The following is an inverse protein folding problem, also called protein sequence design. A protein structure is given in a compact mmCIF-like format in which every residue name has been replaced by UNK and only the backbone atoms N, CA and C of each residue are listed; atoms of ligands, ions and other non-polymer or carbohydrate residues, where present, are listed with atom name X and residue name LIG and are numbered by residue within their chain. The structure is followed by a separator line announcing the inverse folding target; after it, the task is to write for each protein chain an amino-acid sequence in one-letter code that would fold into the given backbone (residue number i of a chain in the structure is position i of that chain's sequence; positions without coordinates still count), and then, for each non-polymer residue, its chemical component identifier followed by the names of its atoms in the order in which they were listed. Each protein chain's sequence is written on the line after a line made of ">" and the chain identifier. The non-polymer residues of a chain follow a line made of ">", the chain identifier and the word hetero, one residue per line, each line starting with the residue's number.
data_IF_167775972274
#
_entry.id   IF_167775972274
#
_cell.length_a   1.000
_cell.length_b   1.000
_cell.length_c   1.000
_cell.angle_alpha   90.00
_cell.angle_beta   90.00
_cell.angle_gamma   90.00
#
_symmetry.space_group_name_H-M   'P 1'
#
loop_
_entity.id
_entity.type
_entity.pdbx_description
1 polymer ?
#
# COMPACT_ATOMS: atom_id res chain seq x y z
N UNK A 1 17.61 -53.74 -46.30
CA UNK A 1 16.39 -52.84 -46.60
C UNK A 1 15.82 -52.49 -44.89
N UNK A 2 16.10 -53.47 -44.36
CA UNK A 2 15.26 -52.88 -42.44
C UNK A 2 16.22 -52.09 -41.69
N UNK A 3 17.38 -51.94 -41.69
CA UNK A 3 18.49 -50.62 -41.55
C UNK A 3 18.01 -49.59 -41.85
N UNK A 4 17.78 -49.78 -42.96
CA UNK A 4 16.97 -47.96 -43.59
C UNK A 4 16.03 -48.00 -43.00
N UNK A 5 14.84 -48.41 -42.69
CA UNK A 5 13.50 -48.18 -42.43
C UNK A 5 13.69 -48.26 -40.89
N UNK A 6 14.45 -48.69 -39.69
CA UNK A 6 14.30 -48.74 -38.75
C UNK A 6 15.07 -46.90 -38.84
N UNK A 7 15.85 -46.95 -39.40
CA UNK A 7 16.79 -44.94 -39.33
C UNK A 7 15.44 -43.93 -39.69
N UNK A 8 14.91 -44.04 -40.60
CA UNK A 8 13.87 -43.66 -41.27
C UNK A 8 12.43 -43.62 -39.86
N UNK A 9 11.82 -44.25 -39.16
CA UNK A 9 11.20 -44.47 -38.49
C UNK A 9 11.97 -43.74 -37.19
N UNK A 10 13.31 -43.79 -36.39
CA UNK A 10 13.46 -43.11 -35.67
C UNK A 10 13.94 -41.36 -36.02
N UNK A 11 13.94 -41.03 -37.18
CA UNK A 11 14.31 -39.47 -38.18
C UNK A 11 12.73 -39.21 -37.52
N UNK A 12 11.55 -39.50 -38.06
CA UNK A 12 10.29 -39.23 -37.93
C UNK A 12 9.53 -39.19 -36.54
N UNK A 13 10.15 -39.83 -35.48
CA UNK A 13 9.72 -39.94 -34.12
C UNK A 13 10.56 -38.95 -33.61
N UNK A 14 11.58 -38.70 -33.95
CA UNK A 14 12.54 -37.24 -33.05
C UNK A 14 12.13 -36.06 -33.59
N UNK A 15 11.58 -35.96 -35.10
CA UNK A 15 10.54 -34.55 -35.57
C UNK A 15 9.30 -34.24 -35.00
N UNK A 16 8.26 -35.50 -34.39
CA UNK A 16 7.28 -35.42 -34.65
C UNK A 16 7.54 -35.09 -32.25
N UNK A 17 8.34 -35.58 -31.81
CA UNK A 17 8.87 -35.18 -30.48
C UNK A 17 9.52 -33.31 -30.54
N UNK A 18 10.03 -33.29 -31.40
CA UNK A 18 10.40 -31.55 -31.50
C UNK A 18 9.26 -30.64 -31.65
N UNK A 19 8.27 -31.26 -33.03
CA UNK A 19 7.44 -30.55 -33.43
C UNK A 19 6.31 -30.61 -32.31
N UNK A 20 6.26 -31.48 -31.08
CA UNK A 20 5.16 -31.43 -29.82
C UNK A 20 5.90 -30.56 -28.81
N UNK A 21 7.12 -30.70 -29.10
CA UNK A 21 7.73 -29.87 -27.63
C UNK A 21 7.84 -28.32 -28.16
N UNK A 22 7.87 -27.86 -29.75
CA UNK A 22 7.53 -26.72 -30.01
C UNK A 22 5.91 -26.12 -29.59
N UNK A 23 5.04 -27.17 -29.89
CA UNK A 23 3.57 -26.60 -29.89
C UNK A 23 2.98 -26.51 -28.75
N UNK A 24 3.78 -27.31 -27.70
CA UNK A 24 3.19 -27.28 -26.10
C UNK A 24 3.80 -26.40 -25.27
N UNK A 25 5.44 -25.65 -25.72
CA UNK A 25 6.56 -25.13 -24.77
C UNK A 25 5.70 -23.77 -25.50
N UNK A 26 6.02 -23.58 -26.74
CA UNK A 26 5.61 -22.48 -27.66
C UNK A 26 3.68 -21.62 -27.01
N UNK A 27 3.15 -22.44 -26.57
CA UNK A 27 1.62 -21.75 -26.35
C UNK A 27 1.84 -21.30 -24.72
N UNK A 28 3.08 -21.91 -24.01
CA UNK A 28 3.22 -21.57 -22.52
C UNK A 28 3.85 -20.02 -22.41
N UNK A 29 4.82 -19.21 -22.74
CA UNK A 29 5.43 -18.05 -22.66
C UNK A 29 4.34 -16.85 -23.20
N UNK A 30 3.41 -17.19 -23.84
CA UNK A 30 2.76 -15.62 -24.12
C UNK A 30 1.47 -15.17 -22.84
N UNK A 31 1.72 -15.20 -21.88
CA UNK A 31 1.61 -14.58 -20.69
C UNK A 31 2.49 -13.45 -20.02
N UNK A 32 3.08 -12.84 -20.95
CA UNK A 32 3.70 -11.53 -20.58
C UNK A 32 2.79 -10.66 -21.08
N UNK A 33 1.90 -10.27 -20.33
CA UNK A 33 1.18 -9.38 -20.04
C UNK A 33 1.84 -8.18 -20.03
N UNK A 34 2.64 -7.60 -20.94
CA UNK A 34 3.05 -6.60 -20.64
C UNK A 34 2.44 -5.21 -19.90
N UNK A 35 2.79 -5.08 -18.67
CA UNK A 35 2.21 -3.85 -17.84
C UNK A 35 2.33 -2.90 -19.05
N UNK A 36 1.33 -2.38 -19.59
CA UNK A 36 1.14 -1.00 -20.51
C UNK A 36 0.37 0.06 -19.62
N UNK A 37 1.38 1.21 -18.78
CA UNK A 37 0.78 1.98 -18.12
C UNK A 37 -0.11 2.81 -19.16
N UNK A 38 -0.46 2.54 -20.41
CA UNK A 38 -1.21 3.94 -21.06
C UNK A 38 -2.01 2.74 -21.38
N UNK A 39 -2.09 1.79 -21.33
CA UNK A 39 -4.05 0.98 -22.04
C UNK A 39 -4.83 1.08 -20.58
N UNK A 40 -5.36 1.97 -19.80
CA UNK A 40 -6.63 2.44 -19.50
C UNK A 40 -7.69 1.64 -20.52
N UNK A 41 -8.19 0.52 -20.06
CA UNK A 41 -10.07 1.17 -20.94
C UNK A 41 -11.06 1.75 -20.58
N UNK A 42 -11.20 2.29 -21.62
CA UNK A 42 -11.98 3.36 -22.28
C UNK A 42 -12.99 2.47 -22.01
N UNK A 43 -13.95 2.24 -20.85
CA UNK A 43 -15.27 2.09 -20.80
C UNK A 43 -16.25 3.12 -21.26
N UNK A 44 -16.06 3.82 -22.83
CA UNK A 44 -17.24 4.77 -22.72
C UNK A 44 -18.68 4.53 -22.61
N UNK A 45 -18.98 4.84 -21.07
CA UNK A 45 -20.39 5.91 -21.09
C UNK A 45 -21.39 5.23 -20.87
N UNK A 46 -22.12 4.92 -20.03
CA UNK A 46 -22.99 5.46 -19.82
C UNK A 46 -23.98 4.75 -17.98
N UNK A 47 -23.06 5.66 -17.32
CA UNK A 47 -23.47 5.46 -16.25
C UNK A 47 -24.65 6.73 -15.72
N UNK A 48 -26.28 6.76 -16.08
CA UNK A 48 -26.51 7.97 -15.73
C UNK A 48 -26.54 8.06 -14.58
N UNK A 49 -26.69 9.62 -13.84
CA UNK A 49 -26.34 10.14 -12.80
C UNK A 49 -27.62 9.15 -11.63
N UNK A 50 -28.60 8.30 -11.97
CA UNK A 50 -29.29 7.09 -12.03
C UNK A 50 -28.87 6.48 -10.80
N UNK A 51 -27.53 5.54 -11.05
CA UNK A 51 -27.23 4.75 -10.48
C UNK A 51 -26.44 4.95 -9.12
N UNK A 52 -25.99 6.57 -8.81
CA UNK A 52 -26.01 6.91 -7.73
C UNK A 52 -27.33 7.10 -6.51
N UNK A 53 -28.38 6.20 -7.18
CA UNK A 53 -29.39 6.73 -6.52
C UNK A 53 -30.03 5.54 -6.08
N UNK A 54 -29.51 4.61 -5.84
CA UNK A 54 -29.58 3.36 -4.77
C UNK A 54 -29.24 3.27 -3.62
N UNK A 55 -29.63 4.45 -2.83
CA UNK A 55 -29.20 4.47 -1.32
C UNK A 55 -29.01 3.29 -1.10
N UNK A 56 -27.77 2.65 -0.89
CA UNK A 56 -27.61 1.43 -0.08
C UNK A 56 -28.16 1.81 1.19
N UNK A 57 -29.10 1.27 2.38
CA UNK A 57 -29.93 1.45 3.33
C UNK A 57 -27.98 1.09 4.30
N UNK A 58 -27.46 0.71 4.36
CA UNK A 58 -26.38 0.22 5.16
C UNK A 58 -24.96 1.26 4.86
N UNK A 59 -25.09 2.34 3.82
CA UNK A 59 -24.20 3.19 3.55
C UNK A 59 -23.94 4.15 5.08
N UNK A 60 -22.85 4.17 5.11
CA UNK A 60 -22.68 5.25 6.48
C UNK A 60 -22.43 6.36 5.61
N UNK A 61 -22.93 7.37 6.22
CA UNK A 61 -22.94 9.19 5.78
C UNK A 61 -22.11 9.92 5.29
N UNK A 62 -22.14 10.04 4.18
CA UNK A 62 -20.89 11.15 3.36
C UNK A 62 -20.47 12.36 4.16
N UNK A 63 -19.74 12.31 4.73
CA UNK A 63 -18.83 13.72 5.27
C UNK A 63 -18.30 14.22 4.20
N UNK A 64 -18.71 15.92 4.43
CA UNK A 64 -18.92 16.66 3.46
C UNK A 64 -16.94 17.46 3.57
N UNK A 65 -16.58 17.32 2.16
CA UNK A 65 -15.35 17.38 1.92
C UNK A 65 -14.11 16.21 2.17
N UNK A 66 -14.64 14.87 2.32
CA UNK A 66 -14.04 13.74 2.04
C UNK A 66 -14.97 13.23 0.80
N UNK A 67 -13.89 12.16 0.03
CA UNK A 67 -14.43 11.20 -0.91
C UNK A 67 -15.00 10.11 -0.24
N UNK A 68 -14.69 9.54 1.17
CA UNK A 68 -15.01 8.63 1.52
C UNK A 68 -16.00 8.76 2.59
N UNK A 69 -17.08 7.78 2.73
CA UNK A 69 -18.03 7.77 3.43
C UNK A 69 -17.31 7.85 5.46
N UNK A 70 -18.29 8.08 6.20
CA UNK A 70 -17.54 8.15 7.54
C UNK A 70 -17.68 6.45 8.38
N UNK A 71 -17.18 6.55 9.18
CA UNK A 71 -16.66 5.24 9.96
C UNK A 71 -17.41 5.22 11.06
N UNK A 72 -18.72 5.22 11.61
CA UNK A 72 -19.39 4.96 12.82
C UNK A 72 -19.24 4.15 13.72
N UNK A 73 -18.20 2.86 13.41
CA UNK A 73 -18.34 1.84 14.13
C UNK A 73 -16.43 2.56 14.87
N UNK A 74 -16.30 2.36 16.58
CA UNK A 74 -15.67 2.98 17.05
C UNK A 74 -14.50 1.98 17.18
N UNK A 75 -14.83 0.41 17.12
CA UNK A 75 -14.06 -0.25 17.16
C UNK A 75 -13.40 -1.28 15.76
N UNK A 76 -13.92 -0.86 14.51
CA UNK A 76 -13.73 -0.96 13.43
C UNK A 76 -12.16 0.04 12.82
N UNK A 77 -12.85 1.21 13.33
CA UNK A 77 -12.27 2.47 13.24
C UNK A 77 -10.54 2.80 14.02
N UNK A 78 -10.94 2.09 15.57
CA UNK A 78 -9.40 1.90 16.47
C UNK A 78 -8.76 1.03 15.93
N UNK A 79 -9.12 -0.27 15.37
CA UNK A 79 -8.36 -1.49 14.31
C UNK A 79 -7.54 -0.85 13.09
N UNK A 80 -8.18 -0.37 12.41
CA UNK A 80 -8.22 0.35 11.13
C UNK A 80 -6.98 1.33 11.27
N UNK A 81 -6.50 2.17 12.71
CA UNK A 81 -6.14 3.39 12.69
C UNK A 81 -5.26 2.75 13.17
N UNK A 82 -4.75 1.58 13.58
CA UNK A 82 -3.88 0.61 14.68
C UNK A 82 -3.24 0.39 13.35
N UNK A 83 -3.42 -0.31 12.42
CA UNK A 83 -2.98 -0.95 11.23
C UNK A 83 -2.38 0.08 10.26
N UNK A 84 -3.09 1.49 10.04
CA UNK A 84 -2.66 2.18 9.52
C UNK A 84 -0.82 3.28 9.47
N UNK A 85 -1.37 3.19 11.30
CA UNK A 85 -0.03 3.83 11.75
C UNK A 85 0.78 3.11 11.97
N UNK A 86 0.74 1.57 12.28
CA UNK A 86 1.88 0.26 12.19
C UNK A 86 2.54 0.57 10.50
N UNK A 87 1.87 0.54 9.37
CA UNK A 87 1.86 0.59 8.00
C UNK A 87 2.92 2.29 7.49
N UNK A 88 2.39 3.10 8.23
CA UNK A 88 2.77 4.85 8.17
C UNK A 88 4.19 4.75 8.53
N UNK A 89 4.84 4.44 9.89
CA UNK A 89 5.74 4.74 10.76
C UNK A 89 6.88 3.53 10.79
N UNK A 90 6.23 2.16 9.92
CA UNK A 90 7.33 1.34 9.49
C UNK A 90 7.77 1.96 7.69
N UNK A 91 7.04 2.57 7.03
CA UNK A 91 7.33 3.07 5.82
C UNK A 91 8.33 4.36 5.80
N UNK A 92 7.96 5.09 7.02
CA UNK A 92 9.04 6.11 7.02
C UNK A 92 10.12 6.48 7.72
N UNK A 93 10.36 5.10 8.65
CA UNK A 93 11.31 4.37 9.66
C UNK A 93 12.48 3.78 8.40
N UNK A 94 11.68 3.98 7.19
CA UNK A 94 12.48 2.76 6.18
C UNK A 94 12.80 3.42 4.87
N UNK A 95 12.47 4.86 4.67
CA UNK A 95 12.69 5.31 3.78
C UNK A 95 14.04 5.88 3.87
N UNK A 96 14.68 6.43 2.70
CA UNK A 96 16.28 6.88 2.53
C UNK A 96 16.64 7.40 3.17
N UNK A 97 18.15 7.88 3.45
CA UNK A 97 18.65 8.84 4.46
C UNK A 97 18.68 9.69 3.27
N UNK A 98 19.10 9.38 2.34
CA UNK A 98 19.06 9.93 1.03
C UNK A 98 18.98 9.94 0.01
N UNK A 99 17.04 10.42 -0.17
CA UNK A 99 16.30 10.47 -1.21
C UNK A 99 16.79 10.95 -2.20
N UNK A 100 16.38 10.45 -3.53
CA UNK A 100 16.32 11.36 -4.61
C UNK A 100 14.91 11.74 -5.14
N UNK A 101 15.12 13.28 -5.65
CA UNK A 101 14.11 14.04 -5.79
C UNK A 101 12.72 13.47 -6.10
N UNK A 102 13.16 12.02 -7.03
CA UNK A 102 11.70 11.25 -7.36
C UNK A 102 11.08 10.81 -6.05
N UNK A 103 11.75 9.86 -5.41
CA UNK A 103 11.59 9.18 -3.89
C UNK A 103 10.68 10.22 -3.26
N UNK A 104 11.38 11.48 -3.08
CA UNK A 104 10.70 12.62 -2.20
C UNK A 104 9.50 12.75 -2.69
N UNK A 105 9.28 12.63 -4.08
CA UNK A 105 7.79 13.30 -4.47
C UNK A 105 6.47 12.26 -4.47
N UNK A 106 7.41 10.62 -4.56
CA UNK A 106 6.52 9.56 -4.26
C UNK A 106 6.22 9.62 -3.12
N UNK A 107 7.21 9.66 -2.15
CA UNK A 107 6.58 9.61 -0.59
C UNK A 107 5.86 10.94 0.07
N UNK A 108 5.49 12.10 -1.13
CA UNK A 108 4.42 13.22 -0.89
C UNK A 108 3.33 12.89 -1.64
N UNK A 109 3.48 12.51 -2.20
CA UNK A 109 2.39 11.76 -3.29
C UNK A 109 1.70 10.83 -2.23
N UNK A 110 2.40 10.14 -1.94
CA UNK A 110 1.33 9.07 -1.46
C UNK A 110 1.16 9.38 -0.01
N UNK A 111 1.49 10.25 0.94
CA UNK A 111 1.07 10.88 2.32
C UNK A 111 0.14 11.44 1.78
N UNK A 112 -0.26 12.42 0.94
CA UNK A 112 -1.61 13.00 0.65
C UNK A 112 -2.67 12.33 0.12
N UNK A 113 -2.33 11.37 -0.90
CA UNK A 113 -3.37 9.87 -1.36
C UNK A 113 -3.84 9.55 0.10
N UNK A 114 -2.77 9.03 0.78
CA UNK A 114 -3.06 8.54 1.69
C UNK A 114 -4.19 9.26 3.02
N UNK A 115 -4.16 10.48 3.01
CA UNK A 115 -5.15 11.31 3.72
C UNK A 115 -6.44 11.60 2.81
N UNK A 116 -6.33 11.31 1.40
CA UNK A 116 -7.62 11.65 0.81
C UNK A 116 -8.55 10.26 0.67
N UNK A 117 -7.47 9.14 0.64
CA UNK A 117 -8.00 8.05 0.57
C UNK A 117 -8.72 7.32 2.15
N UNK A 118 -8.15 7.89 3.06
CA UNK A 118 -8.39 7.17 4.37
C UNK A 118 -9.90 6.34 5.01
N UNK A 119 -10.25 5.06 4.68
CA UNK A 119 -11.39 4.89 4.76
C UNK A 119 -12.33 5.58 6.43
N UNK A 120 -11.99 6.30 6.76
CA UNK A 120 -12.83 7.04 7.45
C UNK A 120 -12.87 8.21 6.92
N UNK A 121 -14.05 9.30 6.55
CA UNK A 121 -14.04 10.24 5.96
C UNK A 121 -14.00 11.62 7.08
N UNK A 122 -14.38 10.77 8.50
CA UNK A 122 -13.82 12.62 9.33
C UNK A 122 -12.68 12.68 9.53
N UNK A 123 -11.63 11.35 9.64
CA UNK A 123 -10.44 11.09 9.85
C UNK A 123 -9.49 11.67 8.57
N UNK A 124 -10.12 11.52 7.07
CA UNK A 124 -9.58 12.03 5.87
C UNK A 124 -9.81 13.59 5.81
N UNK A 125 -10.98 14.28 6.27
CA UNK A 125 -10.99 15.63 6.12
C UNK A 125 -10.37 16.55 7.32
N UNK A 126 -9.80 15.80 8.57
CA UNK A 126 -8.31 15.95 9.96
C UNK A 126 -6.95 15.99 8.92
N UNK A 127 -6.89 15.10 8.58
CA UNK A 127 -5.67 14.48 8.00
C UNK A 127 -5.34 15.50 6.92
N UNK A 128 -6.09 15.63 5.88
CA UNK A 128 -6.07 17.13 5.11
C UNK A 128 -5.94 17.79 5.53
N UNK A 129 -6.38 18.71 6.49
CA UNK A 129 -6.41 19.36 7.31
C UNK A 129 -5.02 19.69 7.85
N UNK A 130 -4.26 18.66 8.27
CA UNK A 130 -3.14 18.97 8.74
C UNK A 130 -2.32 18.86 7.87
N UNK A 131 -2.13 18.44 6.87
CA UNK A 131 -1.12 18.41 5.65
C UNK A 131 -0.96 19.98 4.96
N UNK A 132 -1.95 20.60 5.32
CA UNK A 132 -2.00 22.08 5.17
C UNK A 132 -1.49 22.86 6.06
N UNK A 133 -1.05 22.62 7.61
CA UNK A 133 -0.60 23.08 8.46
C UNK A 133 0.96 22.70 8.19
N UNK A 134 1.31 21.52 8.29
CA UNK A 134 2.44 20.81 8.51
C UNK A 134 2.78 19.97 7.29
N UNK A 135 3.03 20.52 6.13
CA UNK A 135 3.36 19.72 5.41
C UNK A 135 4.43 18.43 5.12
N UNK A 136 4.12 17.35 4.46
CA UNK A 136 4.82 16.35 4.35
C UNK A 136 7.13 16.86 4.63
N UNK A 137 7.19 16.05 5.67
CA UNK A 137 9.23 16.45 5.30
C UNK A 137 9.43 15.59 4.57
N UNK A 138 9.90 15.51 3.48
CA UNK A 138 10.72 14.38 2.63
C UNK A 138 12.49 13.91 2.80
N UNK A 139 12.95 15.07 3.14
CA UNK A 139 14.29 15.46 2.81
C UNK A 139 15.12 14.30 3.73
N UNK A 140 14.89 13.22 4.25
CA UNK A 140 15.32 11.88 4.67
C UNK A 140 14.64 11.18 5.77
N UNK A 141 15.07 10.11 5.69
CA UNK A 141 14.56 9.28 6.70
C UNK A 141 14.44 10.14 8.45
N UNK A 142 15.26 10.61 9.03
CA UNK A 142 14.75 11.10 10.06
C UNK A 142 13.94 11.86 9.98
N UNK A 143 13.69 12.64 8.74
CA UNK A 143 12.73 14.44 8.86
C UNK A 143 11.34 13.62 8.42
N UNK A 144 11.12 12.11 7.49
CA UNK A 144 9.95 12.06 6.94
C UNK A 144 9.63 11.21 8.55
N UNK A 145 10.19 10.45 9.47
CA UNK A 145 9.70 9.32 10.56
C UNK A 145 8.98 10.32 11.91
N UNK A 146 10.03 11.79 12.10
CA UNK A 146 10.06 12.64 12.70
C UNK A 146 8.72 13.42 12.70
N UNK A 147 8.88 13.86 11.52
CA UNK A 147 7.28 14.75 10.74
C UNK A 147 6.35 13.45 11.10
N UNK A 148 6.37 12.51 10.50
CA UNK A 148 4.88 11.26 10.93
C UNK A 148 4.61 11.10 12.19
N UNK A 149 5.85 10.75 13.00
CA UNK A 149 5.42 11.33 14.46
C UNK A 149 4.78 12.55 15.31
N UNK A 150 5.07 13.91 14.59
CA UNK A 150 4.70 14.93 15.05
C UNK A 150 3.10 14.71 15.19
N UNK A 151 2.96 14.11 13.42
CA UNK A 151 1.21 14.52 12.96
C UNK A 151 0.59 13.29 13.96
N UNK A 152 0.87 12.19 14.08
CA UNK A 152 0.63 11.27 15.11
C UNK A 152 -0.17 12.11 16.18
N UNK A 153 0.89 12.76 17.05
CA UNK A 153 1.08 13.51 18.17
C UNK A 153 -0.28 14.20 18.08
N UNK A 154 -0.14 15.19 17.11
CA UNK A 154 -1.54 15.83 16.82
C UNK A 154 -3.07 14.80 16.71
N UNK A 155 -2.91 13.87 16.64
CA UNK A 155 -3.93 13.05 16.58
C UNK A 155 -4.18 12.55 17.76
N UNK A 156 -3.36 12.02 18.47
CA UNK A 156 -3.47 12.04 20.00
C UNK A 156 -3.49 13.21 20.88
N UNK A 157 -3.30 14.44 20.56
CA UNK A 157 -3.91 15.40 21.39
C UNK A 157 -5.39 15.63 21.20
N UNK A 158 -5.73 15.74 19.94
CA UNK A 158 -6.81 15.81 19.23
C UNK A 158 -8.10 14.64 20.20
N UNK A 159 -7.61 13.16 20.50
CA UNK A 159 -8.51 12.00 21.04
C UNK A 159 -7.95 12.37 22.57
N UNK A 160 -7.26 13.19 22.76
CA UNK A 160 -7.31 13.19 24.34
C UNK A 160 -6.07 12.11 25.10
N UNK A 161 -5.16 11.54 24.30
CA UNK A 161 -3.73 10.94 24.90
C UNK A 161 -3.13 11.84 25.15
N UNK A 162 -1.98 10.53 25.61
CA UNK A 162 -0.78 11.39 25.86
C UNK A 162 0.04 11.45 24.87
N UNK A 163 1.18 12.15 24.41
CA UNK A 163 2.00 12.24 23.12
C UNK A 163 3.08 11.42 23.33
N UNK A 164 3.48 10.93 22.73
CA UNK A 164 4.67 9.83 22.00
C UNK A 164 6.07 10.61 22.40
N UNK A 165 6.99 10.03 22.57
CA UNK A 165 8.21 10.51 22.54
C UNK A 165 8.79 10.67 21.22
N UNK A 166 9.01 11.01 19.91
CA UNK A 166 9.50 11.22 19.01
C UNK A 166 10.82 10.39 18.88
N UNK A 167 11.76 11.17 20.18
CA UNK A 167 13.04 10.53 19.72
C UNK A 167 13.60 8.93 19.89
N UNK A 168 12.27 8.25 19.72
CA UNK A 168 12.75 7.04 19.95
C UNK A 168 12.03 6.11 18.43
N UNK A 169 11.75 7.20 17.72
CA UNK A 169 10.45 6.73 16.64
C UNK A 169 11.00 5.59 15.33
N UNK A 170 12.15 5.68 15.35
CA UNK A 170 13.44 5.29 14.22
C UNK A 170 13.52 3.80 14.86
N UNK A 171 13.64 3.58 16.62
CA UNK A 171 13.84 2.83 17.13
C UNK A 171 12.59 1.73 17.43
N UNK A 172 11.61 2.47 17.85
CA UNK A 172 10.40 1.40 18.08
C UNK A 172 9.94 0.95 16.96
N UNK A 173 9.68 1.17 15.76
CA UNK A 173 9.35 1.16 14.49
C UNK A 173 10.29 0.56 13.49
N UNK A 174 11.20 -0.36 14.13
CA UNK A 174 12.30 -1.37 13.13
C UNK A 174 11.44 -1.98 12.58
N UNK A 175 11.61 -2.29 11.48
CA UNK A 175 10.95 -3.30 10.59
C UNK A 175 11.66 -5.02 10.41
N UNK A 176 12.23 -5.21 11.67
CA UNK A 176 12.95 -6.33 11.99
C UNK A 176 13.66 -6.34 10.47
N UNK A 177 14.78 -6.00 9.86
CA UNK A 177 15.15 -6.49 8.53
C UNK A 177 16.58 -6.67 8.98
N UNK A 178 17.46 -6.23 10.15
CA UNK A 178 18.32 -6.51 10.45
C UNK A 178 18.92 -8.06 10.28
N UNK A 179 20.26 -7.97 10.18
CA UNK A 179 21.13 -9.62 10.50
C UNK A 179 20.54 -10.57 12.09
N UNK A 180 20.18 -9.44 12.49
CA UNK A 180 20.04 -9.52 14.43
C UNK A 180 18.64 -10.03 14.12
N UNK A 181 17.83 -10.97 13.13
CA UNK A 181 15.94 -10.94 13.56
C UNK A 181 15.99 -12.31 14.74
N UNK A 182 17.33 -12.91 15.30
CA UNK A 182 16.61 -13.59 16.76
C UNK A 182 16.47 -12.74 17.72
N UNK A 183 17.27 -11.12 17.63
CA UNK A 183 17.21 -10.15 18.97
C UNK A 183 15.43 -9.70 19.30
N UNK A 184 14.49 -10.81 19.55
CA UNK A 184 13.84 -10.72 20.04
C UNK A 184 12.26 -9.28 19.96
N UNK A 185 11.25 -9.60 18.95
CA UNK A 185 10.07 -8.86 18.95
C UNK A 185 9.92 -7.12 18.41
N UNK A 186 9.02 -7.27 17.28
CA UNK A 186 8.92 -5.41 16.86
C UNK A 186 8.35 -4.65 18.34
N UNK A 187 9.34 -3.86 18.65
CA UNK A 187 9.02 -3.42 19.93
C UNK A 187 7.51 -2.65 19.84
N UNK A 188 7.51 -1.98 18.76
CA UNK A 188 5.84 -1.93 18.09
C UNK A 188 5.22 -2.94 17.49
N UNK A 189 4.02 -3.32 17.53
CA UNK A 189 3.15 -4.38 16.87
C UNK A 189 1.75 -3.35 16.95
N UNK A 190 1.09 -3.88 16.16
CA UNK A 190 -0.63 -3.10 16.07
C UNK A 190 -1.06 -3.30 17.43
N UNK A 191 -1.04 -4.56 18.20
CA UNK A 191 -1.54 -4.36 19.85
C UNK A 191 -0.98 -3.46 20.62
N UNK A 192 0.52 -3.13 20.82
CA UNK A 192 1.57 -1.96 21.47
C UNK A 192 1.05 -0.64 20.68
N UNK A 193 0.65 -0.58 19.40
CA UNK A 193 0.12 1.07 19.17
C UNK A 193 -1.41 1.14 20.15
N UNK A 194 -2.04 0.12 20.85
CA UNK A 194 -3.08 0.58 21.48
C UNK A 194 -3.18 2.49 22.58
N UNK A 195 -2.04 2.70 23.30
CA UNK A 195 -1.97 3.56 23.86
C UNK A 195 -2.15 5.08 22.62
N UNK A 196 -1.41 4.66 21.36
CA UNK A 196 -1.49 5.70 20.54
C UNK A 196 -2.24 5.74 19.45
N UNK A 197 -2.87 6.40 19.08
CA UNK A 197 -3.98 6.91 17.71
C UNK A 197 -4.53 6.14 18.10
N UNK A 198 -5.75 5.91 16.73
CA UNK A 198 -7.17 5.54 17.04
C UNK A 198 -7.84 5.80 15.51
#
# INVERSE_FOLDING_TARGET
>A
MKLHRQKVLSIVAAAAIVGLWYMFFGQQLSNRETYDPDVVPQQEGRTPAAVRAAADKNQAPMIKGSIMPGMPDPTAKQELGRATWKLFHTMLARFPDEPSEQEREKLHTFLHLLAELYPCGECSVHFVSWLKKLPPQTSSRSAAATWGCSIHNKVNLYLGKPAYDCSKILEDYDCGCGDDAAAGSLKVSVHTERPQGG
#
